data_IF_324194407411
#
_entry.id   IF_324194407411
#
_cell.length_a   1.000
_cell.length_b   1.000
_cell.length_c   1.000
_cell.angle_alpha   90.00
_cell.angle_beta   90.00
_cell.angle_gamma   90.00
#
_symmetry.space_group_name_H-M   'P 1'
#
loop_
_entity.id
_entity.type
_entity.pdbx_description
1 polymer ?
#
# COMPACT_ATOMS: atom_id res chain seq x y z
N UNK A 1 25.86 53.18 -43.23
CA UNK A 1 26.84 51.87 -42.62
C UNK A 1 25.01 51.33 -41.54
N UNK A 2 25.15 50.16 -41.70
CA UNK A 2 24.21 49.19 -41.13
C UNK A 2 24.52 49.15 -39.46
N UNK A 3 23.17 49.57 -38.21
CA UNK A 3 23.35 49.06 -36.98
C UNK A 3 22.22 48.07 -37.11
N UNK A 4 22.34 47.13 -36.77
CA UNK A 4 21.51 46.19 -36.24
C UNK A 4 21.41 46.03 -35.10
N UNK A 5 21.06 46.14 -33.68
CA UNK A 5 21.21 45.67 -32.66
C UNK A 5 20.35 44.23 -32.25
N UNK A 6 21.37 43.68 -32.45
CA UNK A 6 20.79 42.17 -32.09
C UNK A 6 20.48 41.66 -30.40
N UNK A 7 18.90 42.02 -30.11
CA UNK A 7 18.36 41.42 -28.40
C UNK A 7 18.55 40.76 -28.38
N UNK A 8 19.46 39.85 -27.49
CA UNK A 8 20.34 38.37 -27.38
C UNK A 8 18.58 38.15 -25.97
N UNK A 9 17.57 37.55 -26.45
CA UNK A 9 16.97 36.92 -25.41
C UNK A 9 17.32 35.79 -24.45
N UNK A 10 18.14 36.00 -23.51
CA UNK A 10 18.27 34.92 -22.40
C UNK A 10 17.11 34.44 -21.72
N UNK A 11 16.24 33.70 -22.23
CA UNK A 11 15.21 32.85 -21.74
C UNK A 11 16.18 31.77 -20.69
N UNK A 12 16.59 32.40 -19.52
CA UNK A 12 16.87 30.99 -18.11
C UNK A 12 15.30 30.70 -18.19
N UNK A 13 15.79 29.27 -18.82
CA UNK A 13 14.99 28.30 -18.13
C UNK A 13 15.31 28.16 -16.60
N UNK A 14 14.31 28.31 -16.12
CA UNK A 14 14.45 27.67 -14.65
C UNK A 14 14.12 26.48 -14.54
N UNK A 15 14.81 25.49 -15.12
CA UNK A 15 14.92 24.19 -14.46
C UNK A 15 14.22 24.32 -13.11
N UNK A 16 13.20 22.92 -12.87
CA UNK A 16 12.71 22.60 -11.59
C UNK A 16 14.02 21.96 -11.22
N UNK A 17 14.37 22.37 -10.10
CA UNK A 17 16.09 21.65 -9.03
C UNK A 17 14.65 20.48 -8.65
N UNK A 18 14.87 19.76 -9.05
CA UNK A 18 14.60 18.45 -8.33
C UNK A 18 15.31 18.43 -6.89
N UNK A 19 14.49 18.01 -6.21
CA UNK A 19 15.09 17.99 -4.66
C UNK A 19 16.36 17.88 -4.83
N UNK A 20 17.59 18.41 -4.17
CA UNK A 20 19.27 17.86 -3.48
C UNK A 20 18.42 17.36 -2.23
N UNK A 21 17.81 16.35 -2.58
CA UNK A 21 17.70 15.66 -0.58
C UNK A 21 19.13 15.29 -0.62
N UNK A 22 18.70 15.21 0.67
CA UNK A 22 20.20 14.77 1.53
C UNK A 22 20.27 13.34 0.99
N UNK A 23 21.47 13.11 0.67
CA UNK A 23 22.18 11.45 0.68
C UNK A 23 22.39 11.03 1.98
N UNK A 24 21.34 9.47 2.21
CA UNK A 24 21.97 8.47 3.23
C UNK A 24 22.33 7.56 2.71
N UNK A 25 23.35 7.50 1.99
CA UNK A 25 24.57 6.30 1.86
C UNK A 25 24.87 5.49 3.13
N UNK A 26 24.98 6.39 4.56
CA UNK A 26 25.18 5.00 5.74
C UNK A 26 24.01 4.43 5.94
N UNK A 27 22.78 4.48 5.57
CA UNK A 27 21.35 3.78 6.13
C UNK A 27 21.59 2.72 4.98
N UNK A 28 22.06 2.90 3.84
CA UNK A 28 22.04 2.03 2.42
C UNK A 28 23.03 1.22 3.04
N UNK A 29 24.61 1.34 3.09
CA UNK A 29 25.64 0.60 3.57
C UNK A 29 25.12 -0.28 4.80
N UNK A 30 24.81 0.29 6.06
CA UNK A 30 24.23 -0.49 7.01
C UNK A 30 22.79 -1.60 6.67
N UNK A 31 22.24 -1.29 5.94
CA UNK A 31 21.19 -2.21 5.17
C UNK A 31 21.70 -3.12 4.39
N UNK A 32 22.25 -2.92 3.25
CA UNK A 32 23.16 -3.75 2.44
C UNK A 32 24.09 -4.86 3.18
N UNK A 33 24.84 -4.22 4.35
CA UNK A 33 25.74 -5.39 5.42
C UNK A 33 24.65 -6.12 6.71
N UNK A 34 23.11 -5.92 6.10
CA UNK A 34 22.18 -6.44 7.23
C UNK A 34 22.48 -6.34 8.83
N UNK A 35 23.17 -4.80 8.81
CA UNK A 35 23.38 -4.54 9.80
C UNK A 35 22.32 -3.49 10.80
N UNK A 36 21.14 -4.29 10.38
CA UNK A 36 19.59 -3.79 10.78
C UNK A 36 19.58 -2.76 12.00
N UNK A 37 19.97 -3.85 12.97
CA UNK A 37 19.93 -2.47 14.53
C UNK A 37 20.93 -1.13 14.16
N UNK A 38 21.95 -1.13 14.15
CA UNK A 38 22.73 0.15 13.61
C UNK A 38 21.56 0.91 13.09
N UNK A 39 21.33 -0.29 11.40
CA UNK A 39 20.76 1.08 10.19
C UNK A 39 19.27 1.61 11.02
N UNK A 40 18.58 0.99 12.30
CA UNK A 40 17.66 1.23 12.56
C UNK A 40 17.58 2.78 14.12
N UNK A 41 18.84 2.39 14.70
CA UNK A 41 19.22 3.38 15.58
C UNK A 41 19.50 4.83 14.85
N UNK A 42 20.60 4.12 13.71
CA UNK A 42 20.70 5.36 12.60
C UNK A 42 19.93 6.48 11.98
N UNK A 43 18.36 5.61 11.87
CA UNK A 43 17.58 6.13 10.74
C UNK A 43 16.69 6.74 11.87
N UNK A 44 16.10 6.60 13.06
CA UNK A 44 16.00 7.09 14.41
C UNK A 44 15.96 8.07 14.90
N UNK A 45 17.78 8.19 14.69
CA UNK A 45 18.39 9.49 15.13
C UNK A 45 17.86 10.58 14.02
N UNK A 46 18.10 10.14 12.66
CA UNK A 46 17.37 11.24 11.49
C UNK A 46 15.88 11.03 11.45
N UNK A 47 15.66 10.22 11.74
CA UNK A 47 13.91 10.75 11.81
C UNK A 47 13.08 12.17 13.60
N UNK A 48 14.36 12.10 14.65
CA UNK A 48 14.14 12.65 15.37
C UNK A 48 15.00 14.19 15.86
N UNK A 49 15.97 14.10 14.72
CA UNK A 49 16.85 15.86 14.39
C UNK A 49 15.36 16.69 13.70
N UNK A 50 15.57 18.06 14.33
CA UNK A 50 14.70 18.56 13.18
C UNK A 50 15.08 19.08 12.12
N UNK A 51 16.65 18.95 11.39
CA UNK A 51 16.93 19.21 10.42
C UNK A 51 15.77 17.99 9.47
N UNK A 52 16.11 16.46 10.29
CA UNK A 52 16.07 15.38 8.66
C UNK A 52 14.51 14.88 9.18
N UNK A 53 13.38 15.45 10.20
CA UNK A 53 12.19 14.62 10.88
C UNK A 53 11.92 14.30 9.65
N UNK A 54 11.78 15.67 8.94
CA UNK A 54 10.70 16.01 7.36
C UNK A 54 10.95 14.78 6.60
N UNK A 55 12.61 13.84 6.23
CA UNK A 55 12.50 13.69 5.52
C UNK A 55 12.25 11.92 5.22
N UNK A 56 11.90 11.54 4.16
CA UNK A 56 11.39 10.64 3.63
C UNK A 56 12.27 8.98 4.07
N UNK A 57 13.16 9.15 3.72
CA UNK A 57 14.19 8.15 3.31
C UNK A 57 14.63 7.44 5.00
N UNK A 58 14.79 8.12 5.95
CA UNK A 58 15.07 7.70 7.29
C UNK A 58 13.63 6.60 7.57
N UNK A 59 12.35 7.02 7.12
CA UNK A 59 11.57 6.32 7.95
C UNK A 59 11.28 5.40 6.57
N UNK A 60 11.69 5.24 5.45
CA UNK A 60 11.80 4.14 4.40
C UNK A 60 12.45 2.99 4.61
N UNK A 61 13.78 3.62 5.23
CA UNK A 61 14.91 2.24 5.60
C UNK A 61 14.60 1.95 7.10
N UNK A 62 13.81 2.20 8.30
CA UNK A 62 13.15 1.94 9.30
C UNK A 62 12.48 0.72 8.94
N UNK A 63 11.50 1.26 8.05
CA UNK A 63 10.13 0.23 7.21
C UNK A 63 11.14 -1.28 6.79
N UNK A 64 12.00 -0.91 6.13
CA UNK A 64 12.69 -2.41 5.56
C UNK A 64 13.47 -2.79 6.46
N UNK A 65 14.39 -2.41 7.38
CA UNK A 65 14.93 -3.16 7.95
C UNK A 65 14.08 -3.88 9.19
N UNK A 66 12.91 -2.93 9.85
CA UNK A 66 11.99 -3.72 10.44
C UNK A 66 11.31 -4.98 9.48
N UNK A 67 11.03 -5.12 8.50
CA UNK A 67 10.68 -6.04 7.82
C UNK A 67 11.77 -7.43 7.35
N UNK A 68 12.80 -7.02 7.11
CA UNK A 68 13.66 -8.14 7.00
C UNK A 68 14.20 -8.62 8.71
N UNK A 69 14.20 -7.46 9.54
CA UNK A 69 14.32 -8.61 11.12
C UNK A 69 13.08 -9.43 11.24
N UNK A 70 11.83 -9.18 10.55
CA UNK A 70 10.51 -9.78 11.02
C UNK A 70 10.90 -10.84 10.27
N UNK A 71 11.69 -11.34 8.99
CA UNK A 71 11.87 -12.83 8.57
C UNK A 71 12.92 -13.47 9.25
N UNK A 72 13.46 -12.79 10.35
CA UNK A 72 14.40 -13.62 10.82
C UNK A 72 14.67 -14.48 12.47
N UNK A 73 14.39 -15.72 12.54
CA UNK A 73 14.68 -16.09 13.68
C UNK A 73 15.15 -14.92 15.18
N UNK A 74 16.68 -14.89 14.62
CA UNK A 74 17.52 -13.93 15.27
C UNK A 74 16.82 -13.04 16.08
N UNK A 75 15.90 -12.13 15.46
CA UNK A 75 14.92 -10.75 16.23
C UNK A 75 14.14 -11.35 15.98
N UNK A 76 12.90 -12.19 15.52
CA UNK A 76 11.48 -12.51 16.23
C UNK A 76 11.33 -12.88 17.79
N UNK A 77 12.52 -13.50 18.25
CA UNK A 77 12.94 -14.01 19.36
C UNK A 77 13.48 -13.31 20.73
N UNK A 78 13.53 -11.72 20.58
CA UNK A 78 14.28 -10.87 21.08
C UNK A 78 12.93 -10.37 21.33
N UNK A 79 12.61 -9.59 22.87
CA UNK A 79 11.82 -8.68 23.30
C UNK A 79 11.18 -7.63 22.11
N UNK A 80 12.53 -6.72 22.07
CA UNK A 80 12.88 -5.30 21.15
C UNK A 80 12.07 -5.77 20.10
N UNK A 81 12.75 -6.76 19.32
CA UNK A 81 11.70 -7.17 17.68
C UNK A 81 10.89 -8.04 17.57
N UNK A 82 10.47 -8.27 18.38
CA UNK A 82 9.36 -9.31 18.54
C UNK A 82 7.51 -9.07 17.82
N UNK A 83 7.63 -7.26 17.31
CA UNK A 83 6.95 -6.63 16.91
C UNK A 83 7.66 -5.80 15.39
N UNK A 84 8.57 -6.35 14.95
CA UNK A 84 9.06 -5.92 13.86
C UNK A 84 8.10 -5.91 12.37
N UNK A 85 7.31 -7.00 12.24
CA UNK A 85 6.30 -7.15 10.96
C UNK A 85 5.61 -5.15 11.31
N UNK A 86 4.72 -5.45 12.24
CA UNK A 86 3.85 -4.62 13.11
C UNK A 86 4.65 -3.23 12.76
N UNK A 87 6.01 -3.23 12.95
CA UNK A 87 6.67 -1.36 13.29
C UNK A 87 7.28 -1.41 12.02
N UNK A 88 7.71 -2.49 10.87
CA UNK A 88 7.51 -1.59 9.44
C UNK A 88 6.44 -1.55 8.70
N UNK A 89 5.54 -1.89 9.04
CA UNK A 89 4.26 -0.95 8.62
C UNK A 89 3.83 0.43 9.53
N UNK A 90 3.93 0.46 10.21
CA UNK A 90 3.70 1.87 10.92
C UNK A 90 4.90 2.91 10.15
N UNK A 91 6.14 1.94 10.12
CA UNK A 91 7.13 2.90 9.49
C UNK A 91 7.26 3.32 7.82
N UNK A 92 6.80 2.39 7.20
CA UNK A 92 6.00 2.81 6.15
C UNK A 92 4.82 3.70 5.89
N UNK A 93 3.97 4.18 6.51
CA UNK A 93 2.90 4.85 6.48
C UNK A 93 3.59 5.92 7.12
N UNK A 94 4.46 5.92 7.65
CA UNK A 94 5.43 7.21 8.12
C UNK A 94 5.97 8.13 6.90
N UNK A 95 6.58 7.15 6.23
CA UNK A 95 7.15 7.34 5.27
C UNK A 95 6.35 7.89 3.95
N UNK A 96 5.31 7.58 3.82
CA UNK A 96 4.20 7.93 2.61
C UNK A 96 3.88 9.28 2.93
N UNK A 97 3.61 9.65 4.20
CA UNK A 97 3.00 11.11 4.65
C UNK A 97 4.23 11.93 4.74
N UNK A 98 5.38 11.30 4.10
CA UNK A 98 6.69 12.33 3.93
C UNK A 98 7.04 12.29 2.58
N UNK A 99 6.88 11.60 2.23
CA UNK A 99 7.04 11.36 0.63
C UNK A 99 5.59 11.08 -0.18
N UNK A 100 5.21 12.15 -0.14
CA UNK A 100 3.42 12.30 -1.26
C UNK A 100 3.95 12.41 -2.36
N UNK A 101 4.51 13.02 -3.09
CA UNK A 101 5.00 12.96 -4.56
C UNK A 101 5.23 11.44 -5.01
N UNK A 102 5.77 10.55 -4.54
CA UNK A 102 6.30 9.37 -4.82
C UNK A 102 7.98 9.75 -5.50
N UNK A 103 8.57 10.67 -4.79
CA UNK A 103 9.59 10.85 -5.67
C UNK A 103 10.85 9.24 -5.16
N UNK A 104 10.72 8.27 -4.65
CA UNK A 104 11.74 7.31 -4.23
C UNK A 104 10.75 5.86 -4.48
N UNK A 105 9.70 5.85 -4.26
CA UNK A 105 8.40 4.91 -3.62
C UNK A 105 9.26 4.10 -4.93
N UNK A 106 9.14 4.32 -6.34
CA UNK A 106 9.40 3.58 -7.30
C UNK A 106 10.75 3.01 -7.17
N UNK A 107 11.60 3.35 -6.71
CA UNK A 107 12.95 2.53 -6.84
C UNK A 107 12.67 1.50 -5.85
N UNK A 108 11.77 1.33 -5.32
CA UNK A 108 11.63 0.01 -3.98
C UNK A 108 10.24 -0.76 -4.60
N UNK A 109 9.98 -1.00 -5.55
CA UNK A 109 9.09 -1.62 -5.91
C UNK A 109 8.81 -3.23 -5.38
N UNK A 110 10.05 -3.90 -5.31
CA UNK A 110 10.02 -5.21 -4.67
C UNK A 110 10.01 -4.77 -3.28
N UNK A 111 10.42 -4.16 -2.28
CA UNK A 111 10.12 -4.11 -1.21
C UNK A 111 8.55 -3.73 -0.87
N UNK A 112 8.13 -2.93 -1.76
CA UNK A 112 6.26 -2.59 -1.67
C UNK A 112 5.57 -3.69 -2.20
N UNK A 113 6.50 -4.33 -3.19
CA UNK A 113 5.12 -5.74 -3.48
C UNK A 113 5.37 -6.73 -2.49
N UNK A 114 6.20 -6.83 -1.60
CA UNK A 114 6.68 -7.70 -0.48
C UNK A 114 5.82 -7.57 1.10
N UNK A 115 6.22 -6.31 1.40
CA UNK A 115 5.76 -6.11 2.10
C UNK A 115 4.00 -5.79 1.89
N UNK A 116 3.72 -5.31 0.55
CA UNK A 116 1.99 -5.69 0.65
C UNK A 116 1.49 -7.16 0.59
N UNK A 117 2.34 -8.00 0.05
CA UNK A 117 2.06 -9.61 0.16
C UNK A 117 1.98 -9.57 1.41
N UNK A 118 2.86 -9.52 2.11
CA UNK A 118 2.90 -10.03 4.12
C UNK A 118 1.82 -9.08 4.49
N UNK A 119 1.33 -7.81 4.05
CA UNK A 119 0.25 -7.37 4.97
C UNK A 119 -1.02 -7.79 4.44
N UNK A 120 -1.34 -7.43 3.57
CA UNK A 120 -2.70 -8.76 3.20
C UNK A 120 -2.56 -10.24 3.50
N UNK A 121 -2.02 -10.94 3.00
CA UNK A 121 -2.21 -11.89 4.11
C UNK A 121 -2.09 -12.25 5.25
N UNK A 122 -1.55 -11.08 6.42
CA UNK A 122 -1.68 -11.21 7.56
C UNK A 122 -2.94 -10.86 7.49
N UNK A 123 -3.76 -10.23 6.77
CA UNK A 123 -5.25 -9.61 6.85
C UNK A 123 -6.22 -10.91 6.68
N UNK A 124 -5.90 -11.31 5.69
CA UNK A 124 -6.69 -12.45 5.79
C UNK A 124 -6.76 -13.33 6.52
N UNK A 125 -5.65 -13.87 7.27
CA UNK A 125 -5.43 -14.15 8.38
C UNK A 125 -5.95 -14.35 9.70
N UNK A 126 -6.24 -12.62 10.03
CA UNK A 126 -7.04 -12.44 11.08
C UNK A 126 -8.18 -12.24 11.01
N UNK A 127 -8.72 -12.29 9.58
CA UNK A 127 -9.76 -12.16 9.03
C UNK A 127 -10.58 -13.59 9.47
N UNK A 128 -9.22 -14.67 8.71
CA UNK A 128 -10.63 -15.87 8.98
C UNK A 128 -10.73 -16.92 10.08
N UNK A 129 -9.34 -15.83 11.22
CA UNK A 129 -9.62 -15.57 12.81
C UNK A 129 -11.19 -15.42 13.31
N UNK A 130 -11.47 -14.60 12.49
CA UNK A 130 -12.94 -13.82 13.30
C UNK A 130 -12.14 -12.15 13.99
N UNK A 131 -10.70 -12.16 14.40
CA UNK A 131 -9.89 -11.26 14.73
C UNK A 131 -9.90 -9.77 14.33
N UNK A 132 -11.56 -9.25 13.56
CA UNK A 132 -11.50 -8.42 12.88
C UNK A 132 -11.06 -6.91 13.14
N UNK A 133 -10.70 -6.36 14.69
CA UNK A 133 -9.77 -5.59 14.97
C UNK A 133 -8.32 -5.58 14.89
N UNK A 134 -7.49 -6.70 14.37
CA UNK A 134 -6.63 -7.31 13.88
C UNK A 134 -6.39 -6.36 12.36
N UNK A 135 -7.50 -7.22 11.75
CA UNK A 135 -7.22 -6.95 10.47
C UNK A 135 -7.35 -5.55 10.02
N UNK A 136 -8.87 -4.57 10.40
CA UNK A 136 -9.21 -3.45 10.30
C UNK A 136 -7.63 -2.78 10.45
N UNK A 137 -7.18 -3.02 11.68
CA UNK A 137 -5.35 -2.71 11.76
C UNK A 137 -4.38 -2.81 10.60
N UNK A 138 -4.57 -3.73 10.26
CA UNK A 138 -3.83 -3.85 9.38
C UNK A 138 -4.31 -3.12 7.81
N UNK A 139 -5.42 -3.69 7.37
CA UNK A 139 -5.69 -2.43 6.31
C UNK A 139 -5.54 -1.07 6.38
N UNK A 140 -5.91 -0.85 7.72
CA UNK A 140 -6.01 1.01 8.03
C UNK A 140 -4.23 1.20 7.76
N UNK A 141 -3.61 0.36 8.10
CA UNK A 141 -2.43 0.52 7.51
C UNK A 141 -1.80 1.08 6.10
N UNK A 142 -2.24 -0.62 5.18
CA UNK A 142 -1.88 -0.30 3.83
C UNK A 142 -2.66 0.42 3.07
N UNK A 143 -3.61 0.99 3.38
CA UNK A 143 -4.48 2.58 2.66
C UNK A 143 -3.25 3.44 3.18
N UNK A 144 -2.47 3.59 4.52
CA UNK A 144 -1.96 4.56 4.63
C UNK A 144 -0.60 4.69 4.11
N UNK A 145 -0.31 3.56 4.01
CA UNK A 145 1.66 3.79 2.80
C UNK A 145 1.12 3.40 1.11
N UNK A 146 -0.10 3.16 0.91
CA UNK A 146 -0.22 2.78 -0.71
C UNK A 146 -1.99 2.52 -0.92
N UNK A 147 -2.64 4.57 -0.62
CA UNK A 147 -3.66 4.69 -0.73
C UNK A 147 -4.38 4.68 -2.10
N UNK A 148 -3.97 4.10 -3.59
CA UNK A 148 -3.53 3.84 -4.78
C UNK A 148 -4.19 2.29 -4.74
N UNK A 149 -3.92 1.68 -3.78
CA UNK A 149 -4.30 0.29 -4.34
C UNK A 149 -5.89 0.12 -3.85
N UNK A 150 -7.09 -0.07 -4.18
CA UNK A 150 -8.05 -0.37 -4.49
C UNK A 150 -8.84 -1.62 -3.08
N UNK A 151 -7.67 -2.99 -3.75
CA UNK A 151 -7.86 -4.06 -2.75
C UNK A 151 -7.95 -3.76 -1.30
N UNK A 152 -7.27 -2.82 -0.93
CA UNK A 152 -7.01 -3.00 0.52
C UNK A 152 -7.97 -2.03 1.21
N UNK A 153 -8.59 -0.54 0.14
CA UNK A 153 -9.53 -0.12 0.82
C UNK A 153 -11.00 -0.99 1.06
N UNK A 154 -11.51 -1.45 0.06
CA UNK A 154 -12.37 -2.70 0.00
C UNK A 154 -12.16 -3.71 1.25
N UNK A 155 -11.09 -4.32 1.59
CA UNK A 155 -11.02 -4.83 2.62
C UNK A 155 -11.07 -4.05 4.25
N UNK A 156 -10.33 -3.35 3.84
CA UNK A 156 -10.84 -2.03 5.23
C UNK A 156 -12.06 -1.95 5.36
N UNK A 157 -13.02 -1.54 4.38
CA UNK A 157 -14.52 -1.87 4.26
C UNK A 157 -15.08 -2.94 5.02
N UNK A 158 -14.77 -4.11 4.25
CA UNK A 158 -15.54 -5.28 4.89
C UNK A 158 -14.80 -5.08 6.19
N UNK A 159 -13.82 -5.35 6.83
CA UNK A 159 -13.46 -5.29 8.24
C UNK A 159 -14.49 -4.31 9.03
N UNK A 160 -14.61 -3.28 8.72
CA UNK A 160 -15.08 -1.86 9.26
C UNK A 160 -16.88 -2.67 9.59
N UNK A 161 -17.35 -3.30 8.24
CA UNK A 161 -18.72 -3.70 8.45
C UNK A 161 -18.93 -5.13 9.26
N UNK A 162 -17.78 -6.24 9.45
CA UNK A 162 -17.72 -6.76 10.41
C UNK A 162 -17.68 -6.74 11.73
N UNK A 163 -17.91 -5.45 11.83
CA UNK A 163 -17.38 -4.91 13.14
C UNK A 163 -18.33 -3.74 13.62
N UNK A 164 -19.78 -3.68 12.86
CA UNK A 164 -20.67 -2.60 12.35
C UNK A 164 -20.19 -1.34 12.48
N UNK A 165 -19.25 -0.78 12.69
CA UNK A 165 -18.76 0.75 11.66
C UNK A 165 -19.34 1.24 9.95
N UNK A 166 -20.11 1.09 9.98
CA UNK A 166 -21.40 1.51 9.11
C UNK A 166 -20.29 2.54 8.31
N UNK A 167 -20.54 3.56 8.94
CA UNK A 167 -20.01 4.79 8.83
C UNK A 167 -18.80 4.88 8.25
N UNK A 168 -17.68 4.75 9.07
CA UNK A 168 -16.25 4.35 8.55
C UNK A 168 -16.05 3.26 7.06
N UNK A 169 -17.32 2.18 7.31
CA UNK A 169 -17.16 1.71 5.85
C UNK A 169 -17.39 2.31 4.91
N UNK A 170 -18.75 2.59 4.69
CA UNK A 170 -18.94 3.62 3.65
C UNK A 170 -17.60 4.70 2.98
N UNK A 171 -17.09 5.26 3.78
CA UNK A 171 -15.81 6.26 3.96
C UNK A 171 -14.54 5.41 3.13
N UNK A 172 -14.72 3.90 3.50
CA UNK A 172 -13.48 3.51 3.24
C UNK A 172 -13.83 3.19 1.19
N UNK A 173 -15.54 2.70 1.39
CA UNK A 173 -15.98 2.13 0.33
C UNK A 173 -15.55 3.33 -1.38
N UNK A 174 -16.09 4.88 -0.35
CA UNK A 174 -15.80 6.17 -1.59
C UNK A 174 -14.32 5.79 -2.13
N UNK A 175 -13.22 5.66 -1.19
CA UNK A 175 -12.36 5.45 -1.21
C UNK A 175 -11.44 5.07 -2.31
N UNK A 176 -11.96 3.14 -2.44
CA UNK A 176 -12.21 2.05 -3.08
C UNK A 176 -12.46 2.53 -4.37
N UNK A 177 -13.72 3.36 -4.27
CA UNK A 177 -14.25 3.43 -6.34
C UNK A 177 -13.53 5.17 -6.24
N UNK A 178 -12.90 5.76 -5.77
CA UNK A 178 -12.08 6.88 -6.35
C UNK A 178 -10.40 6.10 -6.69
N UNK A 179 -10.06 5.01 -5.95
CA UNK A 179 -8.92 4.29 -6.28
C UNK A 179 -9.12 3.56 -7.59
N UNK A 180 -10.22 2.54 -7.88
CA UNK A 180 -10.82 2.24 -9.10
C UNK A 180 -10.89 3.07 -10.13
N UNK A 181 -11.54 4.17 -9.70
CA UNK A 181 -11.78 5.07 -11.45
C UNK A 181 -10.26 6.10 -11.14
N UNK A 182 -8.99 6.05 -10.95
CA UNK A 182 -8.04 6.21 -11.12
C UNK A 182 -6.87 5.17 -11.82
N UNK A 183 -7.43 3.99 -12.13
CA UNK A 183 -7.23 2.85 -12.88
C UNK A 183 -7.58 2.97 -13.85
N UNK A 184 -7.13 3.33 -15.09
CA UNK A 184 -7.89 3.08 -16.40
C UNK A 184 -7.61 1.52 -17.16
N UNK A 185 -6.54 1.10 -16.65
CA UNK A 185 -6.66 -0.84 -16.87
C UNK A 185 -6.02 -1.49 -15.88
N UNK A 186 -7.18 -2.00 -15.22
CA UNK A 186 -6.98 -3.09 -14.05
C UNK A 186 -6.03 -4.05 -14.10
N UNK A 187 -5.82 -4.58 -15.47
CA UNK A 187 -4.85 -5.75 -16.03
C UNK A 187 -3.27 -4.94 -15.81
N UNK A 188 -2.97 -3.73 -15.63
CA UNK A 188 -1.61 -2.90 -15.07
C UNK A 188 -1.17 -2.84 -14.34
N UNK A 189 -1.78 -3.30 -12.57
CA UNK A 189 -1.92 -2.84 -11.46
C UNK A 189 -0.44 -4.29 -11.13
N UNK A 190 0.01 -3.65 -10.54
CA UNK A 190 1.07 -4.83 -9.76
C UNK A 190 0.65 -6.43 -9.42
N UNK A 191 1.16 -7.76 -9.62
CA UNK A 191 0.92 -9.31 -9.38
C UNK A 191 0.06 -9.07 -7.84
N UNK A 192 1.13 -8.37 -6.56
CA UNK A 192 0.34 -8.50 -5.31
C UNK A 192 -0.77 -7.66 -5.15
N UNK A 193 -0.81 -6.40 -5.60
CA UNK A 193 -2.29 -5.64 -5.87
C UNK A 193 -3.23 -6.26 -6.33
N UNK A 194 -3.39 -6.84 -8.21
CA UNK A 194 -4.98 -7.78 -8.56
C UNK A 194 -4.76 -8.71 -7.72
N UNK A 195 -3.80 -9.53 -6.98
CA UNK A 195 -4.42 -10.60 -5.91
C UNK A 195 -4.91 -10.01 -4.68
N UNK A 196 -4.73 -8.79 -4.46
CA UNK A 196 -5.03 -8.75 -3.08
C UNK A 196 -6.89 -8.03 -3.76
N UNK A 197 -6.85 -7.38 -4.74
CA UNK A 197 -8.12 -6.97 -5.42
C UNK A 197 -9.11 -7.98 -6.25
N UNK A 198 -8.58 -8.88 -6.63
CA UNK A 198 -9.93 -9.96 -6.70
C UNK A 198 -10.18 -10.82 -5.40
N UNK A 199 -9.20 -10.75 -4.27
CA UNK A 199 -9.41 -12.03 -2.86
C UNK A 199 -10.12 -10.69 -2.01
N UNK A 200 -10.36 -9.59 -2.48
CA UNK A 200 -11.17 -8.33 -1.68
C UNK A 200 -12.68 -8.10 -2.56
N UNK A 201 -12.58 -8.42 -3.88
CA UNK A 201 -14.05 -8.63 -4.60
C UNK A 201 -14.70 -9.91 -4.13
N UNK A 202 -14.13 -10.95 -3.90
CA UNK A 202 -14.59 -12.42 -3.55
C UNK A 202 -15.28 -12.53 -1.86
N UNK A 203 -14.33 -11.58 -1.30
CA UNK A 203 -14.72 -11.32 -0.06
C UNK A 203 -15.90 -10.69 0.28
N UNK A 204 -15.48 -9.75 -0.32
CA UNK A 204 -16.63 -8.36 -0.07
C UNK A 204 -18.41 -8.70 -1.09
N UNK A 205 -18.25 -9.54 -2.00
CA UNK A 205 -19.44 -10.12 -2.80
C UNK A 205 -20.28 -11.27 -2.25
N UNK A 206 -19.53 -12.19 -1.29
CA UNK A 206 -20.13 -13.23 -0.38
C UNK A 206 -20.65 -12.53 0.78
N UNK A 207 -20.16 -11.27 1.44
CA UNK A 207 -20.32 -10.79 2.04
C UNK A 207 -21.87 -10.11 2.22
N UNK A 208 -21.79 -9.73 0.93
CA UNK A 208 -23.39 -8.83 0.39
C UNK A 208 -24.01 -9.69 -0.06
N UNK A 209 -23.83 -11.07 -0.49
CA UNK A 209 -24.24 -12.34 -0.73
C UNK A 209 -25.55 -12.85 0.58
N UNK A 210 -24.37 -12.81 1.70
CA UNK A 210 -24.81 -12.85 3.05
C UNK A 210 -25.81 -11.82 3.25
N UNK A 211 -25.66 -10.76 3.23
CA UNK A 211 -27.11 -9.85 3.57
C UNK A 211 -28.43 -9.38 2.28
N UNK A 212 -28.25 -10.40 1.71
CA UNK A 212 -29.78 -10.42 0.79
C UNK A 212 -29.29 -9.11 -0.18
N UNK A 213 -28.05 -8.92 -0.34
CA UNK A 213 -27.53 -8.10 -1.44
C UNK A 213 -27.13 -8.58 -2.60
N UNK A 214 -27.71 -9.33 -3.38
CA UNK A 214 -26.77 -9.80 -4.35
C UNK A 214 -26.46 -9.11 -5.65
N UNK A 215 -27.49 -8.14 -6.27
CA UNK A 215 -27.31 -7.42 -6.95
C UNK A 215 -26.24 -6.60 -6.98
N UNK A 216 -25.91 -5.65 -5.38
CA UNK A 216 -24.55 -5.14 -5.09
C UNK A 216 -23.19 -6.62 -5.37
N UNK A 217 -23.90 -7.88 -5.01
CA UNK A 217 -22.45 -8.51 -5.23
C UNK A 217 -22.01 -8.80 -6.84
N UNK A 218 -23.09 -8.82 -7.56
CA UNK A 218 -22.44 -8.29 -9.01
C UNK A 218 -22.35 -7.50 -9.66
N UNK A 219 -22.57 -6.52 -9.02
CA UNK A 219 -21.89 -5.41 -9.56
C UNK A 219 -20.04 -4.61 -8.99
N UNK A 220 -20.16 -5.84 -7.71
CA UNK A 220 -19.07 -5.89 -7.76
C UNK A 220 -18.01 -6.87 -8.70
N UNK A 221 -18.38 -8.45 -8.51
CA UNK A 221 -17.97 -9.10 -9.53
C UNK A 221 -17.46 -8.64 -10.71
N UNK A 222 -18.76 -7.91 -11.36
CA UNK A 222 -18.58 -7.19 -12.98
C UNK A 222 -17.10 -6.15 -13.18
N UNK A 223 -16.77 -5.56 -12.15
CA UNK A 223 -16.11 -4.88 -12.22
C UNK A 223 -14.68 -5.31 -12.47
N UNK A 224 -14.30 -6.30 -11.97
CA UNK A 224 -13.30 -7.63 -12.35
C UNK A 224 -13.20 -8.77 -12.93
N UNK A 225 -14.65 -8.26 -14.11
CA UNK A 225 -14.65 -9.09 -14.91
C UNK A 225 -13.60 -9.66 -16.60
N UNK A 226 -13.21 -8.23 -16.54
CA UNK A 226 -11.97 -8.21 -17.61
C UNK A 226 -10.76 -8.83 -17.46
N UNK A 227 -10.46 -8.75 -15.70
CA UNK A 227 -9.13 -9.13 -15.58
C UNK A 227 -8.72 -10.94 -14.79
N UNK A 228 -10.20 -11.24 -14.20
CA UNK A 228 -10.39 -12.08 -13.42
C UNK A 228 -11.04 -13.37 -13.96
N UNK A 229 -11.57 -13.25 -14.96
CA UNK A 229 -12.10 -14.54 -15.68
C UNK A 229 -11.23 -15.69 -15.72
N UNK A 230 -10.07 -15.71 -15.66
CA UNK A 230 -9.08 -17.03 -16.18
C UNK A 230 -8.85 -17.47 -15.00
N UNK A 231 -9.03 -16.94 -13.94
CA UNK A 231 -8.70 -17.26 -12.51
C UNK A 231 -10.52 -18.05 -11.93
N UNK A 232 -10.29 -19.65 -11.83
CA UNK A 232 -11.43 -20.39 -11.50
C UNK A 232 -12.22 -20.00 -10.31
N UNK A 233 -11.59 -20.01 -8.89
CA UNK A 233 -12.55 -18.83 -8.27
C UNK A 233 -13.55 -18.01 -8.20
N UNK A 234 -12.95 -16.90 -9.40
CA UNK A 234 -13.80 -15.97 -9.60
C UNK A 234 -14.31 -16.10 -10.44
N UNK A 235 -14.42 -17.33 -11.42
CA UNK A 235 -15.42 -17.33 -12.70
C UNK A 235 -16.57 -17.84 -11.78
N UNK A 236 -16.06 -18.91 -11.29
CA UNK A 236 -17.23 -19.95 -10.68
C UNK A 236 -18.25 -19.34 -9.57
N UNK A 237 -17.33 -18.00 -9.29
CA UNK A 237 -18.40 -16.71 -8.22
C UNK A 237 -19.28 -16.04 -8.89
N UNK A 238 -18.44 -15.77 -10.34
CA UNK A 238 -18.89 -14.83 -11.40
C UNK A 238 -20.30 -15.30 -11.94
N UNK A 239 -20.47 -16.96 -12.61
CA UNK A 239 -20.92 -17.46 -12.67
C UNK A 239 -22.48 -17.62 -12.11
N UNK A 240 -22.11 -18.05 -11.10
CA UNK A 240 -23.24 -18.45 -9.82
C UNK A 240 -23.93 -16.96 -9.41
N UNK A 241 -23.33 -15.70 -9.48
CA UNK A 241 -24.07 -14.64 -8.96
C UNK A 241 -24.75 -14.33 -10.06
N UNK A 242 -24.51 -14.81 -11.71
CA UNK A 242 -25.33 -14.24 -12.82
C UNK A 242 -26.26 -15.24 -13.15
N UNK A 243 -26.33 -16.79 -12.87
CA UNK A 243 -27.49 -18.16 -12.95
C UNK A 243 -28.73 -16.94 -12.86
N UNK A 244 -30.09 -17.32 -13.77
CA UNK A 244 -31.18 -16.96 -13.66
C UNK A 244 -31.29 -15.63 -14.28
N UNK A 245 -30.73 -14.79 -14.37
CA UNK A 245 -30.43 -13.09 -14.97
C UNK A 245 -30.79 -13.05 -16.23
N UNK A 246 -31.29 -14.16 -17.41
CA UNK A 246 -31.83 -14.39 -18.55
C UNK A 246 -33.41 -14.18 -18.24
#
# INVERSE_FOLDING_TARGET
MSRTLSILLSLLLALPTLAQGRSYDDLLVMYVDENYEKCIDKAEHYASKDETRRDAMPYLYLSMCYHEMSKLEKYTMQKEYKYAARDALKYAVKYRKKDKELAFFKNFEDYWSELNTVAFETGYYYMDLKAFSKAKRQYARMVGYMPENPGAWQMLALTQLKMNLQRDAALSLAQYDTAMTAIPDLSRLPPDQLKLLRGSMVRYADYLVTKGQTQKARDVVARGKDVFMEIPEFKALYEQLNKGAG
#
